data_IF_932242782350
#
_entry.id   IF_932242782350
#
_cell.length_a   1.000
_cell.length_b   1.000
_cell.length_c   1.000
_cell.angle_alpha   90.00
_cell.angle_beta   90.00
_cell.angle_gamma   90.00
#
_symmetry.space_group_name_H-M   'P 1'
#
loop_
_entity.id
_entity.type
_entity.pdbx_description
1 polymer ?
#
# COMPACT_ATOMS: atom_id res chain seq x y z
N UNK A 1 -30.82 8.42 28.17
CA UNK A 1 -29.81 7.10 28.05
C UNK A 1 -28.48 7.83 27.26
N UNK A 2 -27.77 8.12 28.10
CA UNK A 2 -26.93 8.85 27.63
C UNK A 2 -25.42 8.16 27.02
N UNK A 3 -25.22 8.71 25.57
CA UNK A 3 -23.59 8.91 25.00
C UNK A 3 -22.61 8.31 26.21
N UNK A 4 -22.90 7.05 25.30
CA UNK A 4 -20.97 6.03 26.10
C UNK A 4 -20.40 7.14 24.56
N UNK A 5 -19.93 8.48 24.49
CA UNK A 5 -18.85 8.64 23.83
C UNK A 5 -17.75 7.52 24.03
N UNK A 6 -17.45 6.93 23.08
CA UNK A 6 -16.20 6.05 22.73
C UNK A 6 -14.92 6.77 23.61
N UNK A 7 -14.60 6.79 24.48
CA UNK A 7 -13.29 7.03 24.96
C UNK A 7 -12.11 6.21 24.59
N UNK A 8 -12.15 5.37 23.41
CA UNK A 8 -11.37 4.74 23.04
C UNK A 8 -10.94 5.07 21.48
N UNK A 9 -11.27 6.61 21.30
CA UNK A 9 -11.21 7.20 19.97
C UNK A 9 -9.86 7.78 19.73
N UNK A 10 -9.19 8.08 21.55
CA UNK A 10 -8.25 9.17 21.54
C UNK A 10 -7.04 7.96 21.86
N UNK A 11 -7.05 6.67 22.04
CA UNK A 11 -5.73 5.92 22.00
C UNK A 11 -6.20 4.87 20.55
N UNK A 12 -6.77 5.22 19.68
CA UNK A 12 -7.03 4.53 18.29
C UNK A 12 -5.92 5.50 17.13
N UNK A 13 -5.21 4.26 16.85
CA UNK A 13 -4.19 5.00 15.83
C UNK A 13 -5.28 5.37 14.67
N UNK A 14 -4.93 7.22 14.59
CA UNK A 14 -5.27 7.75 13.08
C UNK A 14 -5.45 7.31 12.14
N UNK A 15 -6.14 7.14 11.32
CA UNK A 15 -6.31 6.41 9.25
C UNK A 15 -5.17 7.39 8.91
N UNK A 16 -5.18 8.25 9.33
CA UNK A 16 -4.12 9.24 8.42
C UNK A 16 -2.90 8.94 8.50
N UNK A 17 -2.49 8.13 9.82
CA UNK A 17 -1.14 7.35 10.34
C UNK A 17 -0.79 6.22 9.25
N UNK A 18 -1.89 5.58 9.60
CA UNK A 18 -1.88 3.80 8.81
C UNK A 18 -1.67 3.97 7.22
N UNK A 19 -2.76 5.16 6.52
CA UNK A 19 -2.25 5.65 5.17
C UNK A 19 -1.12 6.09 4.99
N UNK A 20 -0.76 6.80 5.81
CA UNK A 20 0.92 6.80 5.39
C UNK A 20 1.72 6.25 6.08
N UNK A 21 1.87 5.25 6.41
CA UNK A 21 2.35 3.83 6.86
C UNK A 21 2.72 2.89 5.57
N UNK A 22 1.29 3.20 4.72
CA UNK A 22 0.98 2.41 3.38
C UNK A 22 1.53 2.76 2.86
N UNK A 23 1.54 3.74 2.00
CA UNK A 23 2.26 5.01 1.11
C UNK A 23 3.67 5.20 1.55
N UNK A 24 4.34 4.52 2.75
CA UNK A 24 5.83 4.95 2.76
C UNK A 24 6.25 6.32 3.25
N UNK A 25 5.39 7.20 3.65
CA UNK A 25 4.96 8.57 3.65
C UNK A 25 6.12 8.82 5.29
N UNK A 26 6.28 7.73 6.21
CA UNK A 26 6.73 8.50 7.44
C UNK A 26 8.09 7.82 7.94
N UNK A 27 8.61 8.81 8.70
CA UNK A 27 9.69 8.21 8.93
C UNK A 27 10.13 7.05 9.47
N UNK A 28 11.51 6.06 9.19
CA UNK A 28 11.43 4.59 9.35
C UNK A 28 10.79 4.64 11.08
N UNK A 29 11.17 5.70 12.37
CA UNK A 29 11.10 4.90 13.42
C UNK A 29 9.96 5.06 13.53
N UNK A 30 9.12 6.04 13.18
CA UNK A 30 7.69 6.11 13.67
C UNK A 30 7.02 4.85 12.90
N UNK A 31 7.53 4.60 11.19
CA UNK A 31 6.80 3.28 10.76
C UNK A 31 7.16 1.95 11.67
N UNK A 32 8.52 1.76 12.40
CA UNK A 32 8.98 1.07 13.16
C UNK A 32 7.97 0.66 14.58
N UNK A 33 7.89 1.82 15.02
CA UNK A 33 6.75 1.60 16.29
C UNK A 33 5.24 1.11 15.72
N UNK A 34 4.90 1.67 14.87
CA UNK A 34 3.52 1.45 14.23
C UNK A 34 3.28 -0.08 13.70
N UNK A 35 4.79 -0.43 13.21
CA UNK A 35 4.77 -2.02 13.21
C UNK A 35 4.66 -2.97 13.71
N UNK A 36 5.27 -2.53 14.54
CA UNK A 36 5.34 -3.19 16.10
C UNK A 36 4.53 -3.46 17.19
N UNK A 37 3.65 -2.26 16.76
CA UNK A 37 1.92 -2.01 17.59
C UNK A 37 0.96 -2.92 16.79
N UNK A 38 0.90 -2.86 15.37
CA UNK A 38 0.17 -4.20 14.63
C UNK A 38 0.89 -5.55 14.83
N UNK A 39 1.52 -5.54 15.12
CA UNK A 39 2.02 -7.12 15.31
C UNK A 39 1.88 -7.14 17.24
N UNK A 40 1.83 -5.96 18.03
CA UNK A 40 1.17 -6.78 19.35
C UNK A 40 -0.10 -6.36 19.59
N UNK A 41 -0.89 -5.70 18.36
CA UNK A 41 -2.32 -5.40 18.56
C UNK A 41 -3.46 -6.17 17.26
N UNK A 42 -4.27 -6.87 17.12
CA UNK A 42 -5.02 -7.04 16.24
C UNK A 42 -5.39 -6.51 15.82
N UNK A 43 -6.20 -4.93 16.46
CA UNK A 43 -7.05 -4.47 15.44
C UNK A 43 -6.69 -3.27 14.99
N UNK A 44 -5.29 -3.22 15.26
CA UNK A 44 -4.57 -2.63 14.55
C UNK A 44 -4.20 -3.03 12.85
N UNK A 45 -3.40 -3.98 13.00
CA UNK A 45 -3.39 -5.29 12.31
C UNK A 45 -4.97 -5.23 11.07
N UNK A 46 -5.68 -5.62 11.97
CA UNK A 46 -6.95 -5.38 10.89
C UNK A 46 -7.58 -4.21 10.16
N UNK A 47 -7.04 -2.85 10.73
CA UNK A 47 -7.62 -1.54 9.89
C UNK A 47 -6.06 -1.43 8.98
N UNK A 48 -5.64 -2.15 8.99
CA UNK A 48 -4.04 -1.93 7.68
C UNK A 48 -4.70 -2.99 6.85
N UNK A 49 -5.25 -3.96 6.98
CA UNK A 49 -5.83 -4.85 6.12
C UNK A 49 -6.52 -4.21 5.34
N UNK A 50 -7.55 -3.93 6.36
CA UNK A 50 -8.62 -2.75 5.54
C UNK A 50 -8.40 -1.94 4.70
N UNK A 51 -7.52 -1.10 4.48
CA UNK A 51 -6.87 -0.09 3.74
C UNK A 51 -5.98 -0.82 2.07
N UNK A 52 -5.72 -2.27 2.65
CA UNK A 52 -5.21 -2.85 1.49
C UNK A 52 -5.93 -3.96 0.54
N UNK A 53 -7.30 -3.92 1.27
CA UNK A 53 -8.81 -4.77 0.71
C UNK A 53 -8.79 -3.80 -0.64
N UNK A 54 -9.13 -2.64 -0.62
CA UNK A 54 -10.11 -2.21 -1.90
C UNK A 54 -8.74 -2.13 -3.05
N UNK A 55 -7.46 -1.60 -2.85
CA UNK A 55 -6.51 -1.81 -4.07
C UNK A 55 -6.51 -3.75 -4.48
N UNK A 56 -6.70 -4.53 -3.72
CA UNK A 56 -6.24 -5.54 -3.82
C UNK A 56 -7.92 -5.52 -5.14
N UNK A 57 -9.03 -5.83 -4.19
CA UNK A 57 -10.30 -5.91 -5.22
C UNK A 57 -10.23 -5.49 -6.59
N UNK A 58 -9.33 -3.74 -6.54
CA UNK A 58 -9.44 -3.06 -7.71
C UNK A 58 -8.56 -4.01 -8.69
N UNK A 59 -7.25 -4.32 -8.21
CA UNK A 59 -6.36 -5.27 -9.05
C UNK A 59 -7.01 -6.63 -9.48
N UNK A 60 -7.51 -7.19 -8.65
CA UNK A 60 -8.28 -8.25 -8.88
C UNK A 60 -9.33 -8.07 -9.98
N UNK A 61 -10.61 -6.55 -10.46
CA UNK A 61 -11.10 -6.54 -11.05
C UNK A 61 -10.08 -6.44 -12.31
N UNK A 62 -8.81 -5.31 -12.28
CA UNK A 62 -8.31 -5.27 -13.49
C UNK A 62 -7.14 -6.20 -14.38
N UNK A 63 -7.31 -7.03 -13.10
CA UNK A 63 -6.84 -8.72 -14.18
C UNK A 63 -8.00 -9.46 -14.78
N UNK A 64 -9.10 -8.99 -14.41
CA UNK A 64 -10.25 -9.77 -15.33
C UNK A 64 -10.17 -9.50 -16.94
N UNK A 65 -9.28 -10.01 -17.77
CA UNK A 65 -9.06 -9.99 -19.21
C UNK A 65 -10.62 -10.57 -19.97
N UNK A 66 -11.76 -10.62 -19.34
CA UNK A 66 -12.68 -10.67 -20.02
C UNK A 66 -13.02 -9.43 -20.15
N UNK A 67 -13.08 -8.08 -19.23
CA UNK A 67 -13.54 -6.89 -19.31
C UNK A 67 -12.25 -5.63 -20.04
N UNK A 68 -11.04 -6.11 -20.30
CA UNK A 68 -9.62 -5.06 -20.31
C UNK A 68 -9.36 -5.18 -22.17
N UNK A 69 -9.91 -4.22 -22.35
CA UNK A 69 -9.44 -3.73 -23.60
C UNK A 69 -7.63 -4.49 -23.88
N UNK A 70 -7.37 -4.84 -25.09
CA UNK A 70 -5.96 -5.20 -25.06
C UNK A 70 -5.06 -4.13 -25.27
N UNK A 71 -4.03 -4.42 -24.87
CA UNK A 71 -2.88 -3.20 -24.68
C UNK A 71 -2.59 -3.19 -26.32
N UNK A 72 -2.48 -1.89 -27.00
CA UNK A 72 -2.09 -1.82 -27.93
C UNK A 72 -0.75 -1.95 -28.56
N UNK A 73 0.05 -2.38 -29.10
CA UNK A 73 1.18 -2.73 -29.49
C UNK A 73 2.37 -2.21 -29.23
N UNK A 74 2.15 -0.89 -30.34
CA UNK A 74 2.32 0.37 -30.39
C UNK A 74 3.07 1.07 -28.97
N UNK A 75 1.71 1.22 -28.04
CA UNK A 75 2.02 1.66 -26.69
C UNK A 75 3.33 0.57 -26.05
N UNK A 76 3.19 -0.53 -25.82
CA UNK A 76 4.29 -1.65 -25.50
C UNK A 76 5.53 -1.23 -26.02
N UNK A 77 5.96 -1.27 -27.35
CA UNK A 77 6.70 -0.92 -28.06
C UNK A 77 7.89 0.28 -27.78
N UNK A 78 6.62 1.67 -27.39
CA UNK A 78 7.38 2.48 -26.82
C UNK A 78 7.85 2.82 -25.61
N UNK A 79 7.46 1.95 -24.74
CA UNK A 79 7.33 1.68 -23.30
C UNK A 79 8.95 0.65 -23.56
N UNK A 80 8.78 -0.20 -23.91
CA UNK A 80 10.10 -1.04 -24.08
C UNK A 80 11.13 -0.25 -24.76
N UNK A 81 11.09 0.62 -25.76
CA UNK A 81 12.16 1.73 -25.86
C UNK A 81 12.53 2.50 -25.10
N UNK A 82 11.82 2.85 -24.34
CA UNK A 82 11.92 4.08 -23.32
C UNK A 82 12.99 3.75 -22.36
N UNK A 83 12.78 2.20 -22.00
CA UNK A 83 13.13 1.56 -20.92
C UNK A 83 14.66 1.02 -21.14
N UNK A 84 14.33 0.72 -22.62
CA UNK A 84 16.11 0.35 -22.94
C UNK A 84 16.94 1.95 -23.24
N UNK A 85 16.68 3.01 -23.46
CA UNK A 85 16.82 4.30 -23.73
C UNK A 85 17.79 4.83 -22.19
N UNK A 86 17.11 4.04 -21.08
CA UNK A 86 17.04 4.95 -19.71
C UNK A 86 18.56 4.06 -19.06
N UNK A 87 19.55 4.32 -18.55
CA UNK A 87 21.03 4.24 -17.68
C UNK A 87 19.95 2.95 -17.15
N UNK A 88 20.15 2.10 -16.58
CA UNK A 88 19.98 0.92 -15.66
C UNK A 88 19.97 1.77 -14.23
N UNK A 89 18.99 1.47 -13.78
CA UNK A 89 18.66 3.01 -12.14
C UNK A 89 19.74 1.61 -11.58
N UNK A 90 20.27 2.97 -11.36
CA UNK A 90 22.21 2.88 -10.30
C UNK A 90 21.18 2.36 -9.32
N UNK A 91 22.12 1.16 -8.58
CA UNK A 91 22.00 0.48 -7.30
C UNK A 91 21.17 1.14 -6.19
N UNK A 92 20.12 1.92 -6.18
CA UNK A 92 19.03 2.25 -5.12
C UNK A 92 18.44 1.11 -4.68
N UNK A 93 18.59 0.65 -3.19
CA UNK A 93 18.50 -0.70 -2.56
C UNK A 93 16.80 -0.75 -2.25
N UNK A 94 16.31 -1.50 -3.78
CA UNK A 94 15.26 -2.16 -3.78
C UNK A 94 15.13 -3.10 -2.36
N UNK A 95 15.11 -2.65 -1.07
CA UNK A 95 15.37 -3.22 0.29
C UNK A 95 13.35 -3.37 0.32
N UNK A 96 12.59 -3.54 -0.15
CA UNK A 96 11.59 -3.32 0.82
C UNK A 96 9.89 -3.98 -0.53
N UNK A 97 10.56 -4.65 -1.62
CA UNK A 97 9.46 -5.38 -2.61
C UNK A 97 9.79 -6.89 -3.12
N UNK A 98 10.17 -7.47 -1.90
CA UNK A 98 10.31 -8.97 -2.44
C UNK A 98 10.55 -9.82 -1.01
N UNK A 99 9.42 -9.78 -0.62
CA UNK A 99 8.89 -10.79 -0.03
C UNK A 99 7.54 -11.27 0.32
N UNK A 100 6.92 -11.83 -0.26
CA UNK A 100 5.82 -13.20 0.05
C UNK A 100 6.20 -14.41 -0.42
#
# INVERSE_FOLDING_TARGET
MDSVADDHDGDRVPWELLSALRDGLLDEGTAARLRSRAAADPHVADRLAALDRVPQQLAALAADAETADAVPPDVTARVERALRSCPPPGRRRWRRWGRR
#
